data_IF_823452123425
#
_entry.id   IF_823452123425
#
_cell.length_a   1.000
_cell.length_b   1.000
_cell.length_c   1.000
_cell.angle_alpha   90.00
_cell.angle_beta   90.00
_cell.angle_gamma   90.00
#
_symmetry.space_group_name_H-M   'P 1'
#
loop_
_entity.id
_entity.type
_entity.pdbx_description
1 polymer ?
#
# COMPACT_ATOMS: atom_id res chain seq x y z
N UNK A 1 -13.73 13.41 -3.14
CA UNK A 1 -13.36 14.71 -2.25
C UNK A 1 -14.61 14.97 -1.21
N UNK A 2 -14.34 15.07 0.28
CA UNK A 2 -14.84 15.28 1.24
C UNK A 2 -14.91 16.68 1.51
N UNK A 3 -15.83 17.74 0.66
CA UNK A 3 -15.60 19.28 1.20
C UNK A 3 -16.78 19.00 2.21
N UNK A 4 -16.03 18.73 3.34
CA UNK A 4 -16.94 19.05 4.54
C UNK A 4 -16.25 20.03 5.31
N UNK A 5 -17.35 21.29 4.94
CA UNK A 5 -16.98 22.59 6.23
C UNK A 5 -17.42 22.75 7.57
N UNK A 6 -17.06 23.67 8.31
CA UNK A 6 -17.68 23.58 9.40
C UNK A 6 -19.40 24.04 9.85
N UNK A 7 -19.88 24.62 8.91
CA UNK A 7 -21.59 24.35 8.80
C UNK A 7 -21.73 22.68 8.68
N UNK A 8 -21.31 21.72 7.68
CA UNK A 8 -21.79 20.43 7.18
C UNK A 8 -21.47 19.94 8.59
N UNK A 9 -20.64 20.10 9.47
CA UNK A 9 -20.12 19.12 11.29
C UNK A 9 -21.18 19.99 11.22
N UNK A 10 -21.69 21.02 11.94
CA UNK A 10 -22.65 21.65 12.72
C UNK A 10 -24.16 20.59 12.59
N UNK A 11 -24.06 21.14 11.24
CA UNK A 11 -25.31 19.90 10.60
C UNK A 11 -25.77 19.12 11.53
N UNK A 12 -24.38 17.88 10.98
CA UNK A 12 -23.57 16.71 11.06
C UNK A 12 -24.49 16.39 12.89
N UNK A 13 -23.91 17.17 13.63
CA UNK A 13 -23.68 17.41 14.83
C UNK A 13 -25.32 17.51 15.70
N UNK A 14 -25.83 18.31 15.28
CA UNK A 14 -27.67 18.65 15.61
C UNK A 14 -28.40 17.23 15.04
N UNK A 15 -28.10 16.84 13.90
CA UNK A 15 -28.48 15.51 13.13
C UNK A 15 -28.48 14.28 14.42
N UNK A 16 -26.82 13.96 14.64
CA UNK A 16 -26.78 13.08 15.35
C UNK A 16 -27.00 13.28 17.14
N UNK A 17 -27.15 14.16 17.39
CA UNK A 17 -28.02 14.50 19.10
C UNK A 17 -29.30 14.63 18.55
N UNK A 18 -30.70 14.28 17.56
CA UNK A 18 -31.80 14.51 17.22
C UNK A 18 -32.04 12.80 17.18
N UNK A 19 -30.76 12.31 16.32
CA UNK A 19 -30.94 10.95 15.97
C UNK A 19 -31.27 10.04 17.65
N UNK A 20 -29.57 10.03 18.11
CA UNK A 20 -29.12 9.30 19.04
C UNK A 20 -29.80 10.01 20.73
N UNK A 21 -30.16 11.32 20.55
CA UNK A 21 -30.13 12.32 21.52
C UNK A 21 -28.54 12.56 22.32
N UNK A 22 -28.82 13.95 23.42
CA UNK A 22 -27.67 14.82 23.35
C UNK A 22 -26.85 13.65 24.74
N UNK A 23 -28.24 12.93 25.35
CA UNK A 23 -27.29 11.89 26.80
C UNK A 23 -26.47 10.77 26.01
N UNK A 24 -27.00 10.09 24.78
CA UNK A 24 -26.74 8.88 24.32
C UNK A 24 -25.16 8.83 23.31
N UNK A 25 -25.54 9.72 22.65
CA UNK A 25 -24.44 10.05 21.94
C UNK A 25 -22.88 9.91 22.27
N UNK A 26 -22.36 10.60 23.26
CA UNK A 26 -21.24 11.03 24.05
C UNK A 26 -20.84 9.13 24.14
N UNK A 27 -21.74 8.23 24.92
CA UNK A 27 -21.56 6.98 25.38
C UNK A 27 -21.61 6.53 24.01
N UNK A 28 -22.22 5.91 22.91
CA UNK A 28 -22.29 5.70 22.09
C UNK A 28 -20.50 5.69 21.16
N UNK A 29 -20.38 6.90 21.48
CA UNK A 29 -18.98 7.40 20.68
C UNK A 29 -17.81 6.86 21.53
N UNK A 30 -18.15 7.05 23.30
CA UNK A 30 -17.07 6.34 23.97
C UNK A 30 -16.80 4.44 23.72
N UNK A 31 -18.05 3.86 23.19
CA UNK A 31 -18.32 2.43 23.76
C UNK A 31 -17.53 2.14 21.93
N UNK A 32 -17.62 2.55 21.16
CA UNK A 32 -17.16 2.65 19.60
C UNK A 32 -15.94 2.85 19.63
N UNK A 33 -15.16 3.84 20.55
CA UNK A 33 -14.02 3.99 20.70
C UNK A 33 -13.39 2.91 21.43
N UNK A 34 -13.83 2.37 22.88
CA UNK A 34 -13.34 1.17 23.24
C UNK A 34 -13.65 -0.05 22.23
N UNK A 35 -14.07 -0.25 21.37
CA UNK A 35 -14.07 -0.98 20.59
C UNK A 35 -13.07 -1.16 19.42
N UNK A 36 -13.66 0.23 19.00
CA UNK A 36 -12.16 0.09 17.56
C UNK A 36 -10.31 0.54 18.21
N UNK A 37 -10.44 0.66 19.38
CA UNK A 37 -9.19 0.36 20.74
C UNK A 37 -9.12 -1.24 20.70
N UNK A 38 -10.06 -2.07 21.03
CA UNK A 38 -9.78 -3.35 21.09
C UNK A 38 -9.51 -3.84 19.53
N UNK A 39 -10.36 -3.56 18.90
CA UNK A 39 -9.95 -4.21 17.64
C UNK A 39 -8.26 -3.84 16.91
N UNK A 40 -8.01 -3.08 17.40
CA UNK A 40 -6.57 -2.33 16.75
C UNK A 40 -5.64 -2.84 17.96
N UNK A 41 -5.75 -3.44 18.88
CA UNK A 41 -5.09 -3.67 20.13
C UNK A 41 -4.62 -5.43 19.15
N UNK A 42 -5.76 -6.25 19.39
CA UNK A 42 -6.07 -7.61 18.62
C UNK A 42 -5.53 -7.54 17.46
N UNK A 43 -5.86 -6.68 16.06
CA UNK A 43 -4.96 -6.28 15.12
C UNK A 43 -3.31 -5.91 14.96
N UNK A 44 -3.03 -5.12 15.90
CA UNK A 44 -1.84 -5.48 15.90
C UNK A 44 -0.77 -6.28 16.62
N UNK A 45 -1.55 -7.12 17.73
CA UNK A 45 -1.01 -8.77 18.33
C UNK A 45 -0.66 -9.55 16.99
N UNK A 46 -1.99 -9.57 16.85
CA UNK A 46 -2.16 -10.53 15.69
C UNK A 46 -0.83 -10.55 14.58
N UNK A 47 -0.93 -9.35 14.30
CA UNK A 47 0.62 -8.85 13.27
C UNK A 47 1.68 -8.99 13.56
N UNK A 48 2.20 -8.58 14.93
CA UNK A 48 3.18 -8.98 15.89
C UNK A 48 3.58 -10.77 15.66
N UNK A 49 2.67 -11.43 16.55
CA UNK A 49 2.38 -12.86 16.14
C UNK A 49 3.22 -13.41 14.67
N UNK A 50 2.14 -12.78 14.08
CA UNK A 50 2.34 -13.05 12.29
C UNK A 50 3.82 -12.84 11.99
N UNK A 51 3.87 -11.72 12.56
CA UNK A 51 6.02 -11.22 12.15
C UNK A 51 7.08 -12.20 12.42
N UNK A 52 6.62 -12.59 13.55
CA UNK A 52 7.85 -12.99 15.05
C UNK A 52 7.88 -14.41 13.94
N UNK A 53 6.30 -15.16 13.96
CA UNK A 53 6.21 -16.62 13.85
C UNK A 53 6.75 -16.76 12.13
N UNK A 54 6.80 -16.05 11.29
CA UNK A 54 6.71 -16.29 9.92
C UNK A 54 8.48 -15.51 9.23
N UNK A 55 8.97 -14.94 10.17
CA UNK A 55 10.27 -14.05 9.84
C UNK A 55 10.24 -13.50 8.82
N UNK A 56 9.11 -13.02 8.25
CA UNK A 56 8.93 -12.29 7.11
C UNK A 56 8.90 -10.69 7.12
N UNK A 57 9.48 -9.96 6.67
CA UNK A 57 9.62 -8.27 7.48
C UNK A 57 8.25 -7.85 6.99
N UNK A 58 7.34 -8.03 7.55
CA UNK A 58 5.77 -7.52 7.35
C UNK A 58 5.94 -5.88 6.82
N UNK A 59 7.04 -5.54 7.12
CA UNK A 59 7.40 -4.16 6.30
C UNK A 59 7.55 -4.09 4.81
N UNK A 60 7.76 -5.33 4.31
CA UNK A 60 7.60 -5.36 2.41
C UNK A 60 6.03 -5.48 2.11
N UNK A 61 5.57 -6.30 2.77
CA UNK A 61 4.36 -6.67 2.36
C UNK A 61 3.44 -4.81 2.68
N UNK A 62 3.61 -4.72 3.86
CA UNK A 62 2.38 -3.67 3.93
C UNK A 62 2.91 -2.52 2.71
N UNK A 63 4.22 -2.46 2.77
CA UNK A 63 4.64 -1.24 1.39
C UNK A 63 4.08 -1.62 0.60
N UNK A 64 3.84 -3.05 -0.67
CA UNK A 64 3.70 -3.40 -1.22
C UNK A 64 2.04 -3.20 -1.19
N UNK A 65 1.22 -3.81 -0.30
CA UNK A 65 -0.03 -3.48 0.00
C UNK A 65 -0.95 -1.53 -0.16
N UNK A 66 0.41 -1.18 0.39
CA UNK A 66 0.14 0.40 0.33
C UNK A 66 0.36 1.10 -1.54
N UNK A 67 1.55 0.63 -1.49
CA UNK A 67 1.44 0.35 -3.45
C UNK A 67 0.66 0.36 -4.09
N UNK A 68 0.21 -1.13 -3.75
CA UNK A 68 -1.49 -1.41 -4.20
C UNK A 68 -2.00 -0.17 -4.83
N UNK A 69 -2.24 0.00 -2.92
CA UNK A 69 -3.86 1.47 -3.08
C UNK A 69 -3.42 2.66 -3.82
N UNK A 70 -2.44 3.39 -4.16
CA UNK A 70 -1.83 4.32 -4.82
C UNK A 70 -1.81 3.89 -6.24
N UNK A 71 -1.60 2.19 -6.45
CA UNK A 71 -1.52 2.24 -8.07
C UNK A 71 -2.99 1.92 -8.64
N UNK A 72 -3.21 2.89 -9.51
CA UNK A 72 -4.37 3.02 -10.66
C UNK A 72 -4.93 1.54 -10.53
N UNK A 73 -5.53 1.01 -10.87
CA UNK A 73 -6.48 -0.62 -11.09
C UNK A 73 -5.85 -1.15 -12.42
N UNK A 74 -5.89 0.51 -13.60
CA UNK A 74 -5.26 -0.51 -14.74
C UNK A 74 -4.25 -0.68 -14.77
N UNK A 75 -3.25 0.06 -14.07
CA UNK A 75 -1.70 -0.84 -14.03
C UNK A 75 -1.21 -2.09 -13.63
N UNK A 76 -2.41 -2.17 -12.46
CA UNK A 76 -2.61 -3.88 -11.67
C UNK A 76 -2.88 -4.57 -12.98
N UNK A 77 -3.66 -4.32 -13.79
CA UNK A 77 -4.39 -5.00 -14.89
C UNK A 77 -3.86 -5.08 -15.79
N UNK A 78 -3.11 -4.09 -16.31
CA UNK A 78 -1.91 -4.42 -17.91
C UNK A 78 -1.02 -4.70 -16.77
N UNK A 79 -0.29 -4.92 -15.48
CA UNK A 79 1.01 -5.67 -14.71
C UNK A 79 0.66 -7.13 -14.99
N UNK A 80 -0.67 -7.86 -15.03
CA UNK A 80 -1.24 -8.97 -14.26
C UNK A 80 -1.44 -9.63 -16.11
N UNK A 81 -1.82 -8.79 -17.11
CA UNK A 81 -2.11 -9.10 -18.70
C UNK A 81 -1.05 -8.87 -19.13
N UNK A 82 -0.17 -8.37 -18.57
CA UNK A 82 1.32 -8.01 -19.52
C UNK A 82 2.51 -9.27 -19.23
N UNK A 83 2.12 -10.07 -18.08
CA UNK A 83 2.76 -11.00 -18.35
C UNK A 83 2.76 -12.47 -19.12
N UNK A 84 2.12 -11.97 -20.07
CA UNK A 84 2.14 -13.40 -21.29
C UNK A 84 2.71 -13.08 -22.13
N UNK A 85 3.24 -11.81 -22.49
CA UNK A 85 4.08 -11.06 -23.72
C UNK A 85 5.47 -11.61 -23.50
N UNK A 86 6.11 -12.80 -23.98
CA UNK A 86 7.52 -13.03 -24.24
C UNK A 86 8.36 -11.82 -24.66
N UNK A 87 9.63 -11.47 -23.97
CA UNK A 87 10.99 -10.30 -24.15
C UNK A 87 10.79 -9.51 -25.98
N UNK A 88 10.13 -9.09 -26.19
CA UNK A 88 10.00 -8.33 -27.55
C UNK A 88 11.38 -7.11 -27.31
N UNK A 89 12.52 -7.66 -28.07
CA UNK A 89 13.94 -6.87 -27.53
C UNK A 89 13.07 -5.48 -28.82
N UNK A 90 13.74 -3.97 -28.68
CA UNK A 90 14.55 -2.93 -29.23
C UNK A 90 14.55 -1.63 -29.04
N UNK A 91 14.45 -0.70 -29.30
CA UNK A 91 16.32 -0.43 -29.51
C UNK A 91 16.42 0.90 -28.65
N UNK A 92 17.54 0.46 -27.47
CA UNK A 92 18.34 2.05 -26.98
C UNK A 92 19.06 2.28 -27.79
N UNK A 93 18.37 3.72 -28.28
CA UNK A 93 19.43 4.83 -29.01
C UNK A 93 19.65 5.73 -27.57
N UNK A 94 20.76 6.22 -27.30
CA UNK A 94 20.87 7.33 -26.54
C UNK A 94 22.59 6.80 -25.89
N UNK A 95 23.95 7.14 -27.20
CA UNK A 95 25.42 7.22 -26.20
C UNK A 95 26.53 6.67 -27.15
N UNK A 96 26.69 7.76 -27.81
CA UNK A 96 28.18 7.89 -28.46
C UNK A 96 29.07 8.34 -27.25
N UNK A 97 29.94 8.37 -27.06
CA UNK A 97 30.94 8.51 -26.36
C UNK A 97 31.13 7.81 -24.65
N UNK A 98 31.87 6.81 -24.61
CA UNK A 98 32.45 6.57 -24.01
C UNK A 98 34.23 5.63 -24.44
N UNK A 99 35.11 6.16 -24.96
CA UNK A 99 36.29 5.30 -25.18
C UNK A 99 36.91 4.08 -25.07
N UNK A 100 37.82 3.38 -25.47
CA UNK A 100 39.34 2.71 -24.97
C UNK A 100 38.37 1.37 -25.17
N UNK A 101 38.58 0.27 -26.09
CA UNK A 101 39.28 -1.15 -25.94
C UNK A 101 40.12 -1.50 -24.72
N UNK A 102 40.68 -2.34 -24.74
CA UNK A 102 40.94 -3.64 -24.90
C UNK A 102 40.00 -5.19 -24.49
N UNK A 103 40.18 -6.32 -25.29
CA UNK A 103 39.77 -7.01 -25.02
C UNK A 103 40.59 -7.93 -24.29
N UNK A 104 39.52 -8.81 -23.67
CA UNK A 104 40.56 -10.09 -23.05
C UNK A 104 40.15 -11.15 -23.84
N UNK A 105 41.40 -11.70 -24.15
CA UNK A 105 41.01 -13.07 -25.01
C UNK A 105 40.54 -14.48 -24.34
N UNK A 106 39.54 -14.70 -25.27
CA UNK A 106 38.97 -16.26 -24.68
C UNK A 106 40.04 -17.02 -24.83
N UNK A 107 40.36 -17.83 -23.41
CA UNK A 107 41.27 -19.38 -23.93
C UNK A 107 40.42 -20.20 -23.54
N UNK A 108 40.52 -20.97 -24.45
CA UNK A 108 39.44 -22.25 -24.91
C UNK A 108 40.01 -23.43 -24.76
N UNK A 109 41.19 -23.51 -23.68
CA UNK A 109 41.93 -24.61 -23.01
C UNK A 109 41.05 -24.93 -21.59
N UNK A 110 40.28 -24.13 -20.78
CA UNK A 110 40.11 -24.80 -19.45
C UNK A 110 39.08 -25.92 -19.65
N UNK A 111 39.59 -26.86 -20.16
CA UNK A 111 38.80 -28.36 -19.24
C UNK A 111 38.51 -28.09 -17.95
#
# INVERSE_FOLDING_TARGET
MFDIGIGEIMILAVLGLLIFGPERLPKAAADAGRLARQLREMATGAKRDLADSAGLDMSETMESVRSLGDLHPRKLVAGLFNDDEPDEVKPTKTASEVGQTPRPVFDPDAT
#
